data_IF_016581364426
#
_entry.id   IF_016581364426
#
_cell.length_a   1.000
_cell.length_b   1.000
_cell.length_c   1.000
_cell.angle_alpha   90.00
_cell.angle_beta   90.00
_cell.angle_gamma   90.00
#
_symmetry.space_group_name_H-M   'P 1'
#
loop_
_entity.id
_entity.type
_entity.pdbx_description
1 polymer ?
#
# COMPACT_ATOMS: atom_id res chain seq x y z
N UNK A 1 -23.08 31.41 -16.41
CA UNK A 1 -23.63 31.17 -14.83
C UNK A 1 -23.74 29.76 -14.25
N UNK A 2 -22.89 28.70 -13.49
CA UNK A 2 -23.33 27.79 -13.56
C UNK A 2 -24.37 27.61 -12.24
N UNK A 3 -25.43 27.30 -12.04
CA UNK A 3 -26.28 26.61 -11.00
C UNK A 3 -26.25 24.78 -10.72
N UNK A 4 -25.38 24.49 -9.55
CA UNK A 4 -25.25 23.13 -9.14
C UNK A 4 -26.14 23.29 -8.13
N UNK A 5 -27.01 22.27 -7.63
CA UNK A 5 -28.05 21.66 -6.63
C UNK A 5 -27.49 19.74 -6.48
N UNK A 6 -27.35 20.08 -4.82
CA UNK A 6 -27.62 18.33 -4.53
C UNK A 6 -28.64 18.48 -3.44
N UNK A 7 -29.23 17.29 -3.61
CA UNK A 7 -30.53 16.96 -2.21
C UNK A 7 -29.23 17.13 -0.48
N UNK A 8 -28.47 16.16 -0.69
CA UNK A 8 -27.42 16.14 0.42
C UNK A 8 -26.69 16.54 0.79
N UNK A 9 -25.91 17.76 -0.47
CA UNK A 9 -25.23 18.64 -0.05
C UNK A 9 -23.91 18.24 -0.48
N UNK A 10 -22.58 18.56 0.13
CA UNK A 10 -21.42 17.90 -0.59
C UNK A 10 -20.28 18.97 -0.63
N UNK A 11 -18.97 18.41 -0.53
CA UNK A 11 -17.63 18.89 -0.81
C UNK A 11 -18.14 19.39 -2.66
N UNK A 12 -17.40 20.62 -3.04
CA UNK A 12 -17.27 20.65 -4.45
C UNK A 12 -16.06 20.98 -4.65
N UNK A 13 -16.06 19.85 -6.06
CA UNK A 13 -14.65 19.81 -6.18
C UNK A 13 -14.33 20.12 -7.46
N UNK A 14 -13.70 20.96 -8.14
CA UNK A 14 -13.14 21.26 -9.34
C UNK A 14 -12.28 20.17 -10.28
N UNK A 15 -13.07 19.82 -11.14
CA UNK A 15 -12.24 18.05 -12.04
C UNK A 15 -12.04 18.70 -13.01
N UNK A 16 -10.22 19.06 -13.28
CA UNK A 16 -9.90 19.17 -14.99
C UNK A 16 -9.88 17.98 -15.37
N UNK A 17 -10.28 17.67 -17.05
CA UNK A 17 -9.85 16.40 -17.11
C UNK A 17 -8.40 15.90 -17.38
N UNK A 18 -7.65 15.53 -18.23
CA UNK A 18 -6.69 14.94 -18.17
C UNK A 18 -5.87 15.77 -19.37
N UNK A 19 -4.13 15.99 -18.64
CA UNK A 19 -3.81 16.57 -19.91
C UNK A 19 -4.36 18.20 -20.01
N UNK A 20 -5.19 18.41 -19.22
CA UNK A 20 -5.48 20.15 -18.96
C UNK A 20 -4.31 20.88 -18.29
N UNK A 21 -3.85 22.05 -18.97
CA UNK A 21 -3.57 22.76 -18.61
C UNK A 21 -4.36 24.34 -18.29
N UNK A 22 -4.93 24.55 -16.59
CA UNK A 22 -5.44 25.67 -16.70
C UNK A 22 -4.73 26.82 -15.54
N UNK A 23 -4.27 28.00 -16.40
CA UNK A 23 -3.69 28.87 -15.63
C UNK A 23 -4.39 30.33 -15.32
N UNK A 24 -4.14 30.61 -13.88
CA UNK A 24 -5.08 31.94 -13.44
C UNK A 24 -6.95 31.76 -13.56
N UNK A 25 -7.28 30.42 -13.43
CA UNK A 25 -8.78 30.00 -13.54
C UNK A 25 -9.57 30.73 -12.33
N UNK A 26 -10.01 31.89 -12.52
CA UNK A 26 -10.48 32.80 -11.40
C UNK A 26 -11.55 32.08 -11.21
N UNK A 27 -12.67 30.74 -10.03
CA UNK A 27 -13.95 30.30 -9.81
C UNK A 27 -14.19 31.36 -8.76
N UNK A 28 -15.52 31.77 -8.50
CA UNK A 28 -15.93 32.21 -7.93
C UNK A 28 -17.71 31.19 -7.69
N UNK A 29 -17.51 30.47 -6.15
CA UNK A 29 -18.87 30.13 -5.56
C UNK A 29 -19.27 30.52 -4.60
N UNK A 30 -20.59 30.80 -4.73
CA UNK A 30 -21.19 31.90 -4.13
C UNK A 30 -22.65 30.52 -2.91
N UNK A 31 -22.97 31.26 -2.17
CA UNK A 31 -23.95 30.23 -1.27
C UNK A 31 -23.40 29.05 -1.06
N UNK A 32 -22.24 28.60 -0.82
CA UNK A 32 -21.52 27.28 -0.22
C UNK A 32 -21.43 27.96 1.46
N UNK A 33 -21.19 27.05 2.29
CA UNK A 33 -20.59 26.65 3.53
C UNK A 33 -19.72 26.58 3.81
N UNK A 34 -18.34 26.68 4.09
CA UNK A 34 -17.04 26.70 3.98
C UNK A 34 -16.73 25.67 5.32
N UNK A 35 -15.96 24.40 4.34
CA UNK A 35 -15.38 23.44 4.83
C UNK A 35 -14.08 23.35 5.64
N UNK A 36 -13.64 22.29 7.15
CA UNK A 36 -12.27 22.42 7.72
C UNK A 36 -11.68 21.92 6.14
N UNK A 37 -10.44 22.86 5.47
CA UNK A 37 -9.68 22.47 4.60
C UNK A 37 -8.00 22.82 5.24
N UNK A 38 -7.38 22.11 5.11
CA UNK A 38 -5.98 22.16 4.70
C UNK A 38 -4.93 22.05 4.03
N UNK A 39 -4.39 22.96 3.58
CA UNK A 39 -3.33 22.25 2.06
C UNK A 39 -2.42 22.48 2.28
N UNK A 40 -1.14 21.43 2.60
CA UNK A 40 -0.20 22.12 2.99
C UNK A 40 0.89 23.09 1.97
N UNK A 41 1.71 23.75 2.83
CA UNK A 41 2.20 24.70 2.48
C UNK A 41 2.02 26.25 1.67
N UNK A 42 0.28 25.91 1.90
CA UNK A 42 -0.73 26.76 1.62
C UNK A 42 -1.41 27.67 3.09
N UNK A 43 -2.15 26.61 3.35
CA UNK A 43 -2.93 27.31 4.98
C UNK A 43 -1.53 27.55 6.12
N UNK A 44 -1.69 28.60 6.48
CA UNK A 44 -1.39 28.78 7.65
C UNK A 44 -1.41 28.17 8.73
N UNK A 45 -0.60 27.69 10.16
CA UNK A 45 -1.31 27.66 11.53
C UNK A 45 -2.35 28.79 11.94
N UNK A 46 -2.10 30.15 11.74
CA UNK A 46 -3.18 30.92 12.17
C UNK A 46 -4.73 30.64 11.32
N UNK A 47 -4.51 30.50 10.20
CA UNK A 47 -5.64 30.34 9.05
C UNK A 47 -6.46 28.90 9.44
N UNK A 48 -5.40 28.01 9.88
CA UNK A 48 -6.30 26.48 10.46
C UNK A 48 -6.63 26.41 11.53
N UNK A 49 -6.39 27.32 12.70
CA UNK A 49 -6.70 27.92 13.79
C UNK A 49 -8.33 28.25 13.53
N UNK A 50 -8.85 28.81 12.29
CA UNK A 50 -10.08 29.55 12.22
C UNK A 50 -10.73 28.56 11.21
N UNK A 51 -9.90 28.25 10.39
CA UNK A 51 -11.12 27.26 9.06
C UNK A 51 -11.32 25.85 9.92
N UNK A 52 -9.98 25.52 11.10
CA UNK A 52 -10.83 23.99 11.82
C UNK A 52 -12.01 23.71 12.09
N UNK A 53 -12.53 24.31 12.70
CA UNK A 53 -14.13 24.79 13.18
C UNK A 53 -15.36 25.20 12.05
N UNK A 54 -14.73 25.26 10.59
CA UNK A 54 -15.64 25.63 9.56
C UNK A 54 -17.27 24.85 9.93
N UNK A 55 -18.57 24.71 9.42
CA UNK A 55 -19.58 24.42 9.76
C UNK A 55 -19.76 22.97 9.17
N UNK A 56 -19.01 22.88 7.77
CA UNK A 56 -19.61 21.89 7.56
C UNK A 56 -18.69 20.43 7.86
N UNK A 57 -20.18 19.02 7.72
CA UNK A 57 -19.70 18.14 8.37
C UNK A 57 -18.70 16.99 8.20
N UNK A 58 -18.35 17.45 6.54
CA UNK A 58 -16.62 16.69 6.25
C UNK A 58 -15.63 17.36 6.08
N UNK A 59 -14.43 17.46 6.53
CA UNK A 59 -13.27 18.23 6.26
C UNK A 59 -12.32 17.34 5.18
N UNK A 60 -11.21 18.01 4.28
CA UNK A 60 -10.38 17.34 3.75
C UNK A 60 -8.64 18.24 4.15
N UNK A 61 -7.55 17.46 4.15
CA UNK A 61 -6.67 17.55 4.56
C UNK A 61 -5.33 17.10 3.00
N UNK A 62 -5.30 18.14 2.32
CA UNK A 62 -4.62 18.17 1.36
C UNK A 62 -3.06 18.23 1.83
N UNK A 63 -2.44 16.90 1.21
CA UNK A 63 -0.81 16.89 1.62
C UNK A 63 0.23 16.69 0.02
N UNK A 64 1.45 16.35 0.41
CA UNK A 64 1.57 15.87 -1.19
C UNK A 64 1.24 15.20 -2.39
N UNK A 65 0.97 13.93 -1.50
CA UNK A 65 1.16 12.47 -2.36
C UNK A 65 -0.72 11.90 -1.81
N UNK A 66 -0.99 12.62 -0.77
CA UNK A 66 -2.52 12.24 -0.62
C UNK A 66 -3.79 12.85 -0.08
N UNK A 67 -4.92 12.77 -0.33
CA UNK A 67 -5.85 13.69 0.21
C UNK A 67 -6.76 12.84 1.35
N UNK A 68 -6.73 13.20 2.25
CA UNK A 68 -7.69 12.68 3.99
C UNK A 68 -8.92 13.50 3.48
N UNK A 69 -10.30 12.83 3.60
CA UNK A 69 -11.70 13.48 3.65
C UNK A 69 -12.11 12.64 4.80
N UNK A 70 -12.64 13.12 5.41
CA UNK A 70 -12.89 12.71 7.27
C UNK A 70 -14.23 13.83 8.03
N UNK A 71 -14.93 12.83 8.56
CA UNK A 71 -15.47 13.62 9.53
C UNK A 71 -14.65 14.87 9.96
N UNK A 72 -15.74 16.56 10.14
CA UNK A 72 -15.29 17.50 10.67
C UNK A 72 -14.93 17.11 12.21
N UNK A 73 -15.73 17.13 13.33
CA UNK A 73 -15.47 16.48 14.58
C UNK A 73 -13.61 16.05 14.64
N UNK A 74 -13.28 15.04 13.77
CA UNK A 74 -11.86 14.50 13.89
C UNK A 74 -10.54 15.64 13.98
N UNK A 75 -10.85 16.54 13.05
CA UNK A 75 -10.06 17.60 12.82
C UNK A 75 -10.17 18.80 13.44
N UNK A 76 -10.93 19.15 14.23
CA UNK A 76 -11.35 20.07 15.28
C UNK A 76 -10.83 20.44 16.45
N UNK A 77 -9.73 19.61 16.85
CA UNK A 77 -8.99 19.31 17.83
C UNK A 77 -7.45 19.06 17.06
N UNK A 78 -7.46 19.34 15.94
CA UNK A 78 -6.07 18.83 15.32
C UNK A 78 -5.27 20.14 15.65
N UNK A 79 -4.52 20.29 16.14
CA UNK A 79 -3.81 21.52 16.70
C UNK A 79 -2.30 21.42 15.03
N UNK A 80 -1.99 20.27 14.83
CA UNK A 80 -0.32 20.35 14.09
C UNK A 80 -1.08 19.29 12.78
N UNK A 81 -1.31 20.30 11.99
CA UNK A 81 -1.80 19.30 10.96
C UNK A 81 -0.30 19.50 9.76
N UNK A 82 0.38 20.18 10.14
CA UNK A 82 1.79 19.94 9.68
C UNK A 82 2.63 19.18 10.30
N UNK A 83 2.60 18.61 11.48
CA UNK A 83 3.08 17.44 11.80
C UNK A 83 2.33 15.97 11.15
N UNK A 84 1.23 16.18 11.34
CA UNK A 84 0.14 14.96 10.10
C UNK A 84 0.83 14.99 9.06
N UNK A 85 0.83 16.41 8.04
CA UNK A 85 1.40 16.40 6.63
C UNK A 85 2.40 15.77 6.41
N UNK A 86 3.38 16.00 7.34
CA UNK A 86 5.44 15.19 7.27
C UNK A 86 4.83 13.99 7.61
N UNK A 87 4.42 13.18 8.46
CA UNK A 87 3.72 11.87 8.98
C UNK A 87 3.55 11.02 7.37
N UNK A 88 2.07 11.74 6.63
CA UNK A 88 1.54 11.07 5.98
C UNK A 88 2.50 11.15 4.66
N UNK A 89 3.27 12.06 5.01
CA UNK A 89 4.42 12.39 2.97
C UNK A 89 5.27 11.57 3.11
N UNK A 90 6.12 11.35 4.31
CA UNK A 90 6.91 9.96 4.99
C UNK A 90 6.66 8.36 4.52
N UNK A 91 5.09 8.09 4.68
CA UNK A 91 4.54 7.18 4.39
C UNK A 91 4.30 6.98 2.73
N UNK A 92 3.75 7.96 1.80
CA UNK A 92 3.46 7.90 1.19
C UNK A 92 4.80 8.14 0.04
N UNK A 93 6.39 8.20 0.58
CA UNK A 93 7.04 8.42 0.46
C UNK A 93 7.48 6.73 -0.04
N UNK A 94 7.58 5.80 1.88
CA UNK A 94 7.82 4.19 1.50
C UNK A 94 6.98 3.70 0.37
N UNK A 95 5.41 4.49 0.67
CA UNK A 95 4.99 3.04 -0.59
C UNK A 95 5.62 3.71 -2.00
N UNK A 96 5.84 4.63 -2.43
CA UNK A 96 6.73 4.72 -3.59
C UNK A 96 7.87 4.03 -3.86
N UNK A 97 8.72 4.47 -3.05
CA UNK A 97 10.17 3.70 -2.59
C UNK A 97 10.22 1.98 -2.90
N UNK A 98 9.10 1.38 -1.81
CA UNK A 98 8.82 0.10 -2.00
C UNK A 98 8.40 0.14 -3.60
N UNK A 99 7.46 0.35 -4.12
CA UNK A 99 7.00 0.24 -5.52
C UNK A 99 8.04 0.50 -6.33
N UNK A 100 8.94 0.93 -6.02
CA UNK A 100 10.12 1.67 -6.75
C UNK A 100 9.57 2.52 -8.58
N UNK A 101 8.67 3.66 -8.01
CA UNK A 101 8.22 4.20 -8.47
C UNK A 101 8.58 6.02 -8.01
N UNK A 102 8.71 7.26 -8.59
CA UNK A 102 8.85 8.00 -8.31
C UNK A 102 8.29 8.62 -7.09
N UNK A 103 8.48 9.40 -6.21
CA UNK A 103 8.24 9.76 -4.80
C UNK A 103 7.60 10.89 -5.05
N UNK A 104 7.24 11.62 -6.16
CA UNK A 104 5.73 12.19 -6.58
C UNK A 104 5.11 10.92 -7.55
N UNK A 105 3.53 11.21 -6.75
CA UNK A 105 2.94 11.01 -7.68
C UNK A 105 2.42 11.74 -8.72
N UNK A 106 1.95 10.98 -9.75
CA UNK A 106 0.96 11.64 -10.81
C UNK A 106 -0.54 12.19 -10.34
N UNK A 107 -0.88 11.95 -9.10
CA UNK A 107 -2.37 11.96 -9.01
C UNK A 107 -1.75 11.82 -7.42
N UNK A 108 -2.68 12.53 -6.22
CA UNK A 108 -2.51 11.75 -5.06
C UNK A 108 -3.30 10.92 -4.75
N UNK A 109 -2.83 10.51 -4.00
CA UNK A 109 -4.29 9.30 -3.95
C UNK A 109 -4.95 9.59 -2.69
N UNK A 110 -6.35 9.30 -2.18
CA UNK A 110 -7.07 9.71 -1.42
C UNK A 110 -7.79 8.59 -0.43
N UNK A 111 -8.10 8.73 0.59
CA UNK A 111 -8.65 8.21 1.49
C UNK A 111 -10.30 8.96 1.92
N UNK A 112 -11.32 8.50 2.01
CA UNK A 112 -12.59 8.99 2.11
C UNK A 112 -12.90 8.03 3.55
N UNK A 113 -13.16 8.16 4.59
CA UNK A 113 -14.24 7.46 5.54
C UNK A 113 -15.59 7.65 5.51
N UNK A 114 -16.30 6.97 5.70
CA UNK A 114 -17.72 6.78 5.26
C UNK A 114 -18.45 5.64 6.26
N UNK A 115 -19.16 6.28 6.84
CA UNK A 115 -20.74 5.07 7.77
C UNK A 115 -20.78 4.23 6.38
N UNK A 116 -21.42 4.20 5.28
CA UNK A 116 -21.40 3.25 4.76
C UNK A 116 -20.69 3.11 3.23
N UNK A 117 -19.74 2.07 3.10
CA UNK A 117 -18.55 1.82 1.90
C UNK A 117 -19.26 0.37 1.15
N UNK A 118 -18.75 0.25 -0.17
CA UNK A 118 -19.26 -0.47 -1.30
C UNK A 118 -19.27 -2.17 -0.48
N UNK A 119 -17.77 -2.26 -0.11
CA UNK A 119 -17.22 -3.87 0.63
C UNK A 119 -16.83 -3.35 1.85
N UNK A 120 -16.55 -4.36 2.98
CA UNK A 120 -16.22 -4.64 4.04
C UNK A 120 -15.54 -3.91 5.06
N UNK A 121 -14.53 -3.43 5.62
CA UNK A 121 -14.51 -1.92 6.32
C UNK A 121 -13.60 -1.04 5.89
N UNK A 122 -12.92 -1.70 5.10
CA UNK A 122 -11.99 -0.62 4.21
C UNK A 122 -11.78 -1.58 2.86
N UNK A 123 -11.74 -0.35 1.64
CA UNK A 123 -11.41 -1.05 0.02
C UNK A 123 -10.26 -0.27 -0.21
N UNK A 124 -9.18 -0.97 -1.23
CA UNK A 124 -8.62 -0.10 -2.28
C UNK A 124 -9.37 0.11 -3.11
N UNK A 125 -8.93 1.89 -4.04
CA UNK A 125 -9.32 1.79 -5.23
C UNK A 125 -8.86 3.66 -5.25
N UNK A 126 -9.69 4.14 -6.24
CA UNK A 126 -9.69 5.57 -6.29
C UNK A 126 -10.88 6.61 -5.78
N UNK A 127 -12.03 6.76 -4.98
CA UNK A 127 -10.98 7.05 -3.41
C UNK A 127 -10.66 5.77 -2.60
N UNK A 128 -9.54 5.29 -1.97
CA UNK A 128 -9.48 4.21 -0.99
C UNK A 128 -10.74 4.76 -0.03
N UNK A 129 -11.35 3.85 0.44
CA UNK A 129 -12.88 4.07 1.25
C UNK A 129 -12.81 3.53 2.62
N UNK A 130 -12.68 3.92 3.38
CA UNK A 130 -12.83 3.30 4.90
C UNK A 130 -13.64 3.51 5.89
N UNK A 131 -13.95 2.57 6.60
CA UNK A 131 -15.58 3.19 7.60
C UNK A 131 -14.90 4.12 8.49
N UNK A 132 -15.88 4.99 8.89
CA UNK A 132 -16.17 6.12 9.56
C UNK A 132 -15.40 5.98 10.91
N UNK A 133 -15.12 5.00 11.65
CA UNK A 133 -14.38 4.95 12.78
C UNK A 133 -12.65 5.03 12.72
N UNK A 134 -12.47 4.58 11.36
CA UNK A 134 -10.84 4.31 11.09
C UNK A 134 -10.43 6.24 10.87
N UNK A 135 -11.62 7.56 11.42
CA UNK A 135 -10.96 8.56 10.74
C UNK A 135 -10.52 9.33 11.80
N UNK A 136 -10.76 8.98 13.32
CA UNK A 136 -9.49 9.46 14.15
C UNK A 136 -7.81 9.10 14.02
N UNK A 137 -7.93 7.42 13.60
CA UNK A 137 -6.60 6.97 13.32
C UNK A 137 -5.71 8.01 12.20
N UNK A 138 -6.20 7.69 10.74
CA UNK A 138 -5.99 8.36 9.59
C UNK A 138 -5.10 10.31 10.14
N UNK A 139 -5.86 10.50 11.19
CA UNK A 139 -5.48 12.16 11.88
C UNK A 139 -4.44 11.74 12.55
N UNK A 140 -4.21 10.81 13.25
CA UNK A 140 -2.98 10.92 14.40
C UNK A 140 -1.69 10.22 13.59
N UNK A 141 -0.94 11.14 14.77
CA UNK A 141 0.46 10.81 14.34
C UNK A 141 1.16 9.99 15.27
N UNK A 142 0.75 9.31 16.61
CA UNK A 142 0.74 8.40 17.51
C UNK A 142 0.00 7.00 17.58
N UNK A 143 0.58 6.10 16.94
CA UNK A 143 0.03 4.70 16.38
C UNK A 143 0.56 4.27 17.81
N UNK A 144 -0.69 3.84 18.60
CA UNK A 144 -0.09 2.37 19.96
C UNK A 144 -1.28 1.57 19.44
N UNK A 145 -0.41 0.21 19.41
CA UNK A 145 -0.95 -0.73 19.22
C UNK A 145 0.14 -1.73 18.39
N UNK A 146 -0.81 -3.22 18.35
CA UNK A 146 0.14 -4.01 17.31
C UNK A 146 -0.35 -4.10 15.80
N UNK A 147 -1.48 -3.21 15.11
CA UNK A 147 -1.82 -3.53 14.31
C UNK A 147 -1.63 -1.56 13.52
N UNK A 148 -1.43 -0.32 14.25
CA UNK A 148 -1.21 1.02 14.23
C UNK A 148 -1.54 1.44 12.63
N UNK A 149 -1.64 1.74 11.62
CA UNK A 149 -2.11 1.82 10.46
C UNK A 149 -1.92 1.07 9.25
N UNK A 150 -1.93 -0.70 9.61
CA UNK A 150 -1.72 -1.51 8.77
C UNK A 150 -2.93 -1.79 7.80
N UNK A 151 -4.07 -1.14 8.83
CA UNK A 151 -5.46 -1.68 7.87
C UNK A 151 -5.33 -0.43 6.20
N UNK A 152 -4.94 1.09 6.58
CA UNK A 152 -4.94 2.00 5.75
C UNK A 152 -3.57 1.59 4.72
N UNK A 153 -2.43 1.05 5.19
CA UNK A 153 -1.14 1.11 4.41
C UNK A 153 -1.36 -0.40 3.11
N UNK A 154 -2.27 -1.23 4.37
CA UNK A 154 -2.48 -2.60 2.88
C UNK A 154 -3.27 -2.18 2.15
N UNK A 155 -4.78 -1.24 2.21
CA UNK A 155 -4.85 -0.86 1.28
C UNK A 155 -4.15 0.29 0.13
N UNK A 156 -2.93 1.28 0.63
CA UNK A 156 -2.45 1.91 -0.24
C UNK A 156 -1.69 0.75 -1.06
N UNK A 157 -1.17 -0.57 -0.68
CA UNK A 157 -0.58 -1.32 -0.79
C UNK A 157 -1.08 -2.08 -2.42
N UNK A 158 -2.62 -2.31 -1.97
CA UNK A 158 -3.31 -2.82 -3.35
C UNK A 158 -3.18 -1.85 -4.49
N UNK A 159 -2.86 -1.16 -3.91
CA UNK A 159 -2.94 0.33 -5.37
C UNK A 159 -1.72 -0.06 -5.96
N UNK A 160 -0.70 -0.74 -5.17
CA UNK A 160 0.51 -0.70 -5.76
C UNK A 160 1.12 -2.15 -6.67
N UNK A 161 0.01 -3.11 -6.44
CA UNK A 161 0.29 -4.77 -6.72
C UNK A 161 0.05 -4.26 -8.49
N UNK A 162 0.50 -4.95 -9.47
CA UNK A 162 0.68 -5.37 -10.74
C UNK A 162 0.72 -6.36 -10.95
N UNK A 163 -0.37 -7.27 -12.38
CA UNK A 163 -0.95 -7.68 -13.08
C UNK A 163 1.06 -8.58 -13.32
N UNK A 164 1.49 -7.96 -13.21
CA UNK A 164 2.96 -9.01 -14.10
C UNK A 164 3.72 -9.65 -13.29
N UNK A 165 3.68 -9.98 -11.63
CA UNK A 165 3.72 -10.31 -10.65
C UNK A 165 2.80 -10.74 -9.36
N UNK A 166 1.87 -10.99 -9.62
CA UNK A 166 0.40 -11.20 -9.30
C UNK A 166 -0.07 -12.47 -9.74
N UNK A 167 -0.28 -13.33 -8.66
CA UNK A 167 -0.92 -14.75 -8.90
C UNK A 167 -2.60 -14.54 -8.16
N UNK A 168 -3.05 -14.16 -8.25
CA UNK A 168 -4.56 -14.34 -8.00
C UNK A 168 -5.16 -15.50 -8.28
N UNK A 169 -6.00 -16.46 -7.33
CA UNK A 169 -6.41 -15.62 -6.07
C UNK A 169 -5.24 -15.19 -4.94
N UNK A 170 -4.11 -16.33 -4.79
CA UNK A 170 -3.29 -16.01 -4.06
C UNK A 170 -2.76 -14.76 -3.25
N UNK A 171 -2.11 -14.11 -4.66
CA UNK A 171 -1.41 -13.06 -3.74
C UNK A 171 -2.32 -11.63 -3.95
N UNK A 172 -3.57 -11.80 -3.96
CA UNK A 172 -4.69 -10.71 -3.63
C UNK A 172 -4.16 -10.34 -2.27
N UNK A 173 -4.46 -10.71 -1.57
CA UNK A 173 -4.79 -10.40 -0.30
C UNK A 173 -3.28 -10.55 0.56
N UNK A 174 -1.89 -10.61 -0.39
CA UNK A 174 -0.60 -11.37 0.37
C UNK A 174 0.29 -10.21 -0.05
N UNK A 175 0.58 -9.56 -1.52
CA UNK A 175 1.28 -9.23 -1.58
C UNK A 175 1.42 -7.32 -0.92
N UNK A 176 0.27 -6.91 -1.38
CA UNK A 176 -0.22 -6.12 -0.66
C UNK A 176 0.14 -5.45 0.76
N UNK A 177 0.20 -6.75 1.39
CA UNK A 177 0.86 -6.34 2.93
C UNK A 177 2.55 -6.34 2.83
N UNK A 178 2.91 -6.42 1.64
CA UNK A 178 5.01 -5.99 2.03
C UNK A 178 4.71 -4.20 1.90
N UNK A 179 3.47 -3.93 1.34
CA UNK A 179 3.77 -2.14 2.08
C UNK A 179 3.60 -1.92 3.40
N UNK A 180 2.81 -2.85 3.93
CA UNK A 180 2.21 -2.66 5.34
C UNK A 180 3.60 -2.77 6.40
N UNK A 181 4.15 -4.27 5.82
CA UNK A 181 5.39 -4.44 6.70
C UNK A 181 6.77 -3.80 6.28
N UNK A 182 6.88 -2.79 5.23
CA UNK A 182 8.01 -2.11 4.92
C UNK A 182 8.04 -0.72 5.43
N UNK A 183 6.81 0.07 5.64
CA UNK A 183 6.45 1.10 6.12
C UNK A 183 6.97 1.13 7.53
N UNK A 184 6.25 0.16 8.14
CA UNK A 184 6.01 -0.06 9.45
C UNK A 184 7.74 0.04 10.17
N UNK A 185 8.27 -1.24 9.57
CA UNK A 185 10.06 -1.01 9.59
C UNK A 185 10.62 -0.09 9.34
N UNK A 186 10.58 0.59 7.81
CA UNK A 186 11.58 1.82 7.14
C UNK A 186 10.80 3.20 7.97
N UNK A 187 9.79 3.09 8.22
CA UNK A 187 9.46 4.40 7.99
C UNK A 187 8.70 4.95 9.43
N UNK A 188 7.68 4.44 10.18
CA UNK A 188 7.60 4.20 11.52
C UNK A 188 8.70 4.08 12.35
N UNK A 189 9.04 2.87 12.21
CA UNK A 189 9.72 2.20 13.53
C UNK A 189 9.75 1.38 14.26
N UNK A 190 8.65 0.42 13.66
CA UNK A 190 7.66 -0.69 14.15
C UNK A 190 8.34 -1.98 13.75
N UNK A 191 8.87 -2.43 14.20
CA UNK A 191 9.29 -3.52 13.92
C UNK A 191 8.68 -5.03 14.56
N UNK A 192 8.74 -5.90 14.14
CA UNK A 192 8.00 -7.76 14.81
C UNK A 192 6.48 -7.67 14.91
N UNK A 193 5.92 -6.93 14.02
CA UNK A 193 4.11 -6.87 13.86
C UNK A 193 3.53 -8.03 13.62
N UNK A 194 4.25 -8.79 13.47
CA UNK A 194 4.08 -10.36 13.09
C UNK A 194 5.32 -10.80 14.06
N UNK A 195 4.60 -11.72 14.95
CA UNK A 195 5.63 -12.32 15.84
C UNK A 195 6.59 -13.19 14.80
N UNK A 196 7.97 -13.53 15.31
CA UNK A 196 8.61 -14.79 15.00
C UNK A 196 7.65 -16.33 15.16
N UNK A 197 7.06 -16.21 15.96
CA UNK A 197 6.42 -17.56 16.44
C UNK A 197 5.15 -17.51 15.62
N UNK A 198 4.77 -16.35 15.32
CA UNK A 198 3.20 -17.00 14.19
C UNK A 198 3.82 -17.06 12.97
N UNK A 199 4.68 -15.92 12.28
CA UNK A 199 5.73 -16.66 11.04
C UNK A 199 5.98 -18.12 11.21
N UNK A 200 6.63 -18.54 11.90
CA UNK A 200 7.01 -19.97 12.08
C UNK A 200 5.60 -21.07 11.63
N UNK A 201 4.76 -20.79 12.83
CA UNK A 201 3.63 -21.32 12.85
C UNK A 201 2.94 -21.71 11.42
N UNK A 202 2.72 -20.11 10.93
CA UNK A 202 2.16 -20.67 8.87
C UNK A 202 3.18 -21.69 8.32
N UNK A 203 4.22 -21.36 8.25
CA UNK A 203 5.39 -21.97 7.64
C UNK A 203 5.41 -22.79 7.88
N UNK A 204 5.16 -23.48 9.07
CA UNK A 204 5.27 -25.37 9.67
C UNK A 204 4.04 -26.12 9.30
N UNK A 205 2.80 -25.14 9.22
CA UNK A 205 1.47 -25.57 9.30
C UNK A 205 0.73 -25.93 7.92
N UNK A 206 1.57 -25.35 7.23
CA UNK A 206 1.26 -24.87 5.61
C UNK A 206 2.35 -26.28 4.62
N UNK A 207 3.35 -26.53 5.69
CA UNK A 207 4.31 -27.38 5.09
C UNK A 207 3.65 -28.97 5.26
N UNK A 208 3.10 -28.97 6.66
CA UNK A 208 2.97 -30.29 7.23
C UNK A 208 1.37 -30.42 7.11
N UNK A 209 0.43 -29.34 5.95
CA UNK A 209 -0.79 -29.86 5.40
C UNK A 209 -0.42 -30.21 3.69
N UNK A 210 0.45 -30.40 3.57
CA UNK A 210 0.93 -30.89 2.18
C UNK A 210 1.47 -29.93 1.01
N UNK A 211 1.65 -28.73 1.46
CA UNK A 211 2.14 -27.27 0.65
C UNK A 211 1.36 -27.23 -0.57
N UNK A 212 0.21 -27.22 -0.07
CA UNK A 212 -0.80 -27.29 -1.22
C UNK A 212 -1.23 -25.76 -2.10
N UNK A 213 -0.91 -25.14 -2.94
CA UNK A 213 -1.31 -23.90 -3.14
C UNK A 213 -2.54 -23.05 -2.92
N UNK A 214 -3.41 -24.27 -3.22
CA UNK A 214 -4.82 -23.52 -2.77
C UNK A 214 -5.05 -23.06 -1.13
N UNK A 215 -3.83 -23.35 -0.17
CA UNK A 215 -4.19 -22.69 0.77
C UNK A 215 -3.04 -21.89 1.33
N UNK A 216 -1.93 -21.23 0.33
CA UNK A 216 -1.07 -20.77 0.13
C UNK A 216 -1.93 -19.05 -0.19
N UNK A 217 -2.16 -18.28 0.64
CA UNK A 217 -3.06 -16.97 0.21
C UNK A 217 -2.32 -16.29 2.18
N UNK A 218 -2.69 -14.80 1.88
CA UNK A 218 -2.43 -14.02 3.01
C UNK A 218 -1.52 -14.10 4.17
N UNK A 219 -1.16 -14.54 4.98
CA UNK A 219 -0.26 -14.54 5.92
C UNK A 219 0.88 -15.77 5.53
N UNK A 220 0.18 -16.69 4.93
CA UNK A 220 0.71 -17.76 4.45
C UNK A 220 1.68 -17.43 3.38
N UNK A 221 1.30 -16.72 2.69
CA UNK A 221 2.10 -16.41 1.44
C UNK A 221 2.82 -15.15 1.19
N UNK A 222 2.65 -14.58 2.71
CA UNK A 222 3.62 -13.08 3.03
C UNK A 222 4.38 -13.95 3.52
N UNK A 223 4.54 -14.78 4.24
CA UNK A 223 5.84 -15.73 5.01
C UNK A 223 6.82 -15.89 4.11
N UNK A 224 6.45 -16.04 2.45
CA UNK A 224 7.23 -17.08 1.61
C UNK A 224 8.12 -15.18 1.13
N UNK A 225 7.35 -14.41 1.36
CA UNK A 225 8.10 -13.16 0.77
C UNK A 225 9.00 -12.26 2.34
N UNK A 226 8.71 -12.66 3.66
CA UNK A 226 8.85 -12.20 4.40
C UNK A 226 10.55 -13.21 4.81
N UNK A 227 10.61 -14.13 4.51
CA UNK A 227 11.54 -15.01 4.09
C UNK A 227 13.03 -14.66 3.22
N UNK A 228 12.36 -14.43 1.64
CA UNK A 228 13.45 -13.35 1.02
C UNK A 228 13.81 -12.14 1.32
N UNK A 229 12.78 -10.82 2.26
CA UNK A 229 13.12 -9.41 3.39
C UNK A 229 14.46 -10.29 3.99
N UNK A 230 14.33 -11.41 5.02
CA UNK A 230 14.89 -11.56 5.95
C UNK A 230 16.62 -11.89 5.80
N UNK A 231 16.37 -12.20 4.22
CA UNK A 231 18.03 -13.11 3.55
C UNK A 231 18.57 -11.91 2.68
N UNK A 232 17.74 -11.13 2.06
CA UNK A 232 18.39 -10.05 0.88
C UNK A 232 18.03 -8.68 1.18
N UNK A 233 17.14 -8.44 2.42
CA UNK A 233 16.53 -6.61 2.41
C UNK A 233 15.65 -6.53 1.04
N UNK A 234 15.17 -5.49 1.92
CA UNK A 234 14.11 -4.97 1.08
C UNK A 234 14.72 -3.91 -0.31
N UNK A 235 16.05 -3.82 -0.31
CA UNK A 235 16.44 -3.40 -1.52
C UNK A 235 16.47 -4.25 -2.84
N UNK A 236 16.38 -5.48 -2.17
CA UNK A 236 15.94 -6.48 -3.79
C UNK A 236 14.84 -6.18 -4.19
N UNK A 237 13.83 -6.32 -3.09
CA UNK A 237 12.41 -6.39 -3.43
C UNK A 237 12.14 -4.39 -4.43
N UNK A 238 12.76 -3.75 -3.86
CA UNK A 238 12.94 -2.62 -4.95
C UNK A 238 13.66 -2.55 -6.32
N UNK A 239 15.14 -3.51 -6.03
CA UNK A 239 15.26 -3.98 -7.68
C UNK A 239 14.30 -5.09 -8.48
N UNK A 240 13.85 -5.91 -7.94
CA UNK A 240 12.69 -6.72 -8.62
C UNK A 240 11.90 -5.82 -8.61
N UNK A 241 11.05 -5.06 -8.35
CA UNK A 241 10.06 -4.12 -8.85
C UNK A 241 10.63 -3.40 -9.59
N UNK A 242 11.24 -3.01 -9.64
CA UNK A 242 12.10 -1.77 -10.60
C UNK A 242 12.49 -2.50 -11.67
N UNK A 243 12.50 -4.16 -11.89
CA UNK A 243 13.42 -4.73 -13.32
C UNK A 243 11.77 -4.62 -13.65
N UNK A 244 10.47 -5.04 -13.25
CA UNK A 244 9.19 -5.21 -13.66
C UNK A 244 8.78 -4.02 -14.06
N UNK A 245 9.41 -3.15 -14.17
CA UNK A 245 9.12 -2.26 -14.53
C UNK A 245 9.06 -2.19 -16.13
N UNK A 246 9.91 -2.29 -16.37
CA UNK A 246 10.99 -2.15 -17.25
C UNK A 246 10.85 -3.72 -18.88
N UNK A 247 9.76 -4.47 -17.61
CA UNK A 247 9.16 -5.44 -18.47
C UNK A 247 7.89 -5.15 -19.57
N UNK A 248 7.60 -5.13 -20.74
CA UNK A 248 6.52 -5.21 -22.12
C UNK A 248 6.15 -6.75 -21.89
N UNK A 249 6.96 -7.80 -21.85
CA UNK A 249 5.99 -9.34 -22.32
C UNK A 249 6.29 -10.14 -20.87
N UNK A 250 5.10 -10.81 -20.37
CA UNK A 250 5.23 -11.46 -19.14
C UNK A 250 4.23 -12.46 -19.41
N UNK A 251 4.33 -13.60 -18.80
CA UNK A 251 2.93 -15.09 -18.60
C UNK A 251 1.99 -14.25 -18.30
N UNK A 252 0.81 -14.66 -18.97
CA UNK A 252 -0.87 -14.34 -18.12
C UNK A 252 -1.04 -15.17 -17.40
N UNK A 253 -0.20 -16.33 -17.57
CA UNK A 253 -1.33 -17.50 -16.01
C UNK A 253 -0.31 -17.77 -15.27
N UNK A 254 -0.77 -18.07 -14.00
CA UNK A 254 -0.06 -18.04 -12.66
C UNK A 254 1.34 -19.00 -12.89
N UNK A 255 1.54 -20.00 -13.22
CA UNK A 255 2.08 -20.84 -13.36
C UNK A 255 3.51 -19.97 -14.15
N UNK A 256 3.23 -19.47 -15.38
CA UNK A 256 4.35 -18.80 -16.08
C UNK A 256 4.57 -17.79 -14.94
N UNK A 257 4.22 -17.07 -14.53
CA UNK A 257 4.26 -15.66 -13.61
C UNK A 257 5.34 -16.41 -12.96
N UNK A 258 4.63 -17.21 -11.38
CA UNK A 258 5.39 -17.88 -10.73
C UNK A 258 7.14 -18.27 -10.79
N UNK A 259 6.74 -18.73 -11.94
CA UNK A 259 8.40 -18.90 -12.73
C UNK A 259 9.08 -17.50 -13.30
N UNK A 260 8.12 -16.89 -13.52
CA UNK A 260 9.11 -15.34 -13.93
C UNK A 260 9.87 -14.55 -12.87
N UNK A 261 9.24 -15.09 -11.59
CA UNK A 261 9.10 -14.00 -10.99
C UNK A 261 10.66 -14.90 -9.93
N UNK A 262 10.37 -15.99 -9.73
CA UNK A 262 11.94 -16.90 -9.13
C UNK A 262 13.16 -16.74 -9.87
N UNK A 263 12.99 -16.83 -11.50
CA UNK A 263 13.73 -16.22 -12.39
C UNK A 263 14.16 -14.96 -11.92
N UNK A 264 13.57 -13.70 -12.26
CA UNK A 264 13.96 -12.23 -11.82
C UNK A 264 14.55 -12.38 -10.54
N UNK A 265 13.96 -12.95 -9.58
CA UNK A 265 14.43 -12.35 -8.36
C UNK A 265 16.10 -12.86 -8.11
N UNK A 266 15.84 -14.81 -8.25
CA UNK A 266 17.22 -15.30 -8.41
C UNK A 266 18.23 -14.20 -9.42
N UNK A 267 18.06 -13.91 -10.28
CA UNK A 267 19.39 -13.07 -11.29
C UNK A 267 19.20 -11.73 -10.43
N UNK A 268 18.56 -11.49 -9.80
CA UNK A 268 18.38 -9.67 -8.83
C UNK A 268 19.30 -10.28 -7.81
N UNK A 269 19.07 -11.14 -7.14
CA UNK A 269 19.91 -11.69 -6.19
C UNK A 269 21.70 -12.33 -6.67
N UNK A 270 21.40 -13.06 -7.54
CA UNK A 270 22.63 -13.63 -7.68
C UNK A 270 22.79 -15.00 -7.12
N UNK A 271 21.62 -15.27 -6.69
CA UNK A 271 21.40 -16.91 -5.83
C UNK A 271 20.22 -17.25 -6.55
N UNK A 272 20.55 -18.69 -6.84
CA UNK A 272 19.38 -19.79 -7.46
C UNK A 272 18.34 -20.17 -6.10
N UNK A 273 16.91 -19.44 -6.09
CA UNK A 273 16.08 -19.86 -5.53
C UNK A 273 14.90 -20.64 -5.54
N UNK A 274 15.40 -21.58 -6.53
CA UNK A 274 14.61 -22.31 -7.87
C UNK A 274 14.23 -23.15 -6.26
N UNK A 275 14.82 -24.18 -5.55
CA UNK A 275 14.66 -24.54 -4.45
C UNK A 275 13.96 -24.63 -3.55
N UNK A 276 13.92 -23.00 -3.07
CA UNK A 276 13.30 -22.37 -2.24
C UNK A 276 11.63 -21.81 -2.64
N UNK A 277 11.19 -21.27 -4.15
CA UNK A 277 10.09 -21.58 -4.78
C UNK A 277 9.57 -23.36 -4.11
N UNK A 278 10.45 -24.21 -4.87
CA UNK A 278 9.55 -25.30 -4.58
C UNK A 278 9.61 -26.21 -3.41
N UNK A 279 10.34 -25.43 -1.99
CA UNK A 279 9.60 -25.74 -1.12
C UNK A 279 8.50 -24.77 -0.28
N UNK A 280 8.07 -23.77 -1.16
CA UNK A 280 6.94 -23.21 -1.03
C UNK A 280 5.51 -23.55 -1.73
N UNK A 281 6.05 -24.90 -2.47
CA UNK A 281 4.68 -25.29 -3.27
C UNK A 281 4.82 -25.25 -4.44
N UNK A 282 5.15 -24.23 -5.33
CA UNK A 282 5.43 -23.55 -6.47
C UNK A 282 5.84 -24.26 -7.64
N UNK A 283 5.24 -24.16 -8.55
CA UNK A 283 5.39 -25.34 -9.98
C UNK A 283 6.71 -24.67 -10.86
N UNK A 284 7.41 -24.79 -10.26
CA UNK A 284 9.15 -24.69 -11.17
C UNK A 284 9.21 -25.38 -11.53
N UNK A 285 9.43 -24.84 -13.32
CA UNK A 285 9.90 -25.83 -14.28
C UNK A 285 10.92 -25.91 -14.60
N UNK A 286 11.28 -27.05 -15.21
CA UNK A 286 12.76 -27.37 -15.39
C UNK A 286 13.68 -26.30 -16.60
N UNK A 287 12.91 -25.62 -16.67
CA UNK A 287 13.65 -24.34 -18.19
C UNK A 287 13.82 -23.83 -17.01
N UNK A 288 12.87 -23.27 -16.26
CA UNK A 288 13.76 -22.07 -14.41
C UNK A 288 14.91 -22.79 -14.23
N UNK A 289 14.79 -24.19 -13.88
CA UNK A 289 16.28 -24.37 -12.97
C UNK A 289 17.33 -24.39 -14.16
N UNK A 290 17.10 -24.73 -15.14
CA UNK A 290 18.61 -24.81 -16.57
C UNK A 290 18.98 -23.13 -16.66
N UNK A 291 17.81 -22.38 -16.42
CA UNK A 291 18.47 -20.82 -16.58
C UNK A 291 18.83 -20.50 -15.18
N UNK A 292 18.85 -21.17 -14.28
CA UNK A 292 19.44 -20.45 -12.89
C UNK A 292 20.89 -21.46 -12.09
N UNK A 293 20.81 -22.42 -13.02
CA UNK A 293 22.05 -23.46 -12.80
C UNK A 293 23.58 -22.77 -12.38
N UNK A 294 23.43 -22.10 -13.34
CA UNK A 294 25.15 -20.84 -13.19
C UNK A 294 24.93 -20.29 -11.99
N UNK A 295 23.91 -19.90 -10.70
CA UNK A 295 23.99 -19.67 -9.59
C UNK A 295 23.91 -20.34 -8.86
N UNK A 296 25.11 -20.06 -7.57
CA UNK A 296 24.66 -20.68 -6.36
C UNK A 296 23.26 -21.24 -5.56
N UNK A 297 23.34 -22.24 -5.29
CA UNK A 297 21.84 -22.66 -4.68
C UNK A 297 21.77 -21.71 -3.60
N UNK A 298 20.68 -21.95 -3.01
CA UNK A 298 20.43 -21.38 -1.77
C UNK A 298 19.80 -22.69 -0.91
N UNK A 299 20.78 -23.74 0.19
CA UNK A 299 20.44 -24.56 0.11
C UNK A 299 20.00 -24.80 1.53
N UNK A 300 20.44 -23.58 2.23
CA UNK A 300 19.91 -23.55 3.85
C UNK A 300 18.46 -22.55 4.24
N UNK A 301 17.52 -22.39 2.93
CA UNK A 301 16.70 -21.79 2.75
C UNK A 301 15.57 -22.26 4.00
N UNK A 302 14.95 -21.57 4.87
CA UNK A 302 14.14 -21.53 6.34
C UNK A 302 12.82 -22.53 5.95
N UNK A 303 12.93 -22.81 4.72
CA UNK A 303 11.70 -24.42 4.64
C UNK A 303 12.51 -25.41 4.74
N UNK A 304 13.77 -25.86 4.74
CA UNK A 304 14.44 -27.02 4.89
C UNK A 304 14.51 -27.68 5.93
N UNK A 305 13.87 -27.27 7.22
CA UNK A 305 13.48 -27.72 8.37
C UNK A 305 11.88 -28.54 8.52
N UNK A 306 10.91 -28.70 7.29
CA UNK A 306 10.46 -29.15 7.07
C UNK A 306 9.96 -30.03 6.06
N UNK A 307 11.23 -30.63 5.69
CA UNK A 307 11.61 -31.64 4.36
C UNK A 307 11.44 -32.63 5.16
#
# INVERSE_FOLDING_TARGET
MIQVWNLWGGLIYLVAPPNTQVEGLKVTVQMAVPAPYYKSGVTTAADWLLVRTAPSPWAELEFDNIILTVPSDVVRSLDRPDELAAHWNDIMRGIADLAAIPHKFPRKERFVTDVQISHGWMHAGYPIMTHKSIAAELVSTVHTGSEGLWGPIHELGHNQQRACWEFPPHTTECTCNLWSVYVHEEVLGINGIISPAQRNTHAEDYAKGGRKLSNWHVFVALETYLQLRDKFGWDAFKKVFAAYHKMSNFPSDNDGKMNLYAETFSQTVGMNLAGFFKAWGWPIQTVTEEKLSNLPPWTDHPMVQYD
#
